data_IF_061858782648
#
_entry.id   IF_061858782648
#
_cell.length_a   1.000
_cell.length_b   1.000
_cell.length_c   1.000
_cell.angle_alpha   90.00
_cell.angle_beta   90.00
_cell.angle_gamma   90.00
#
_symmetry.space_group_name_H-M   'P 1'
#
loop_
_entity.id
_entity.type
_entity.pdbx_description
1 polymer ?
#
# COMPACT_ATOMS: atom_id res chain seq x y z
N UNK A 1 -8.30 19.19 -2.13
CA UNK A 1 -8.78 17.65 -1.16
C UNK A 1 -8.94 16.65 -1.95
N UNK A 2 -7.87 15.89 -1.85
CA UNK A 2 -7.43 14.85 -3.03
C UNK A 2 -8.54 13.81 -3.00
N UNK A 3 -9.15 12.84 -4.41
CA UNK A 3 -10.17 12.20 -3.89
C UNK A 3 -9.54 10.57 -3.83
N UNK A 4 -8.08 10.61 -3.24
CA UNK A 4 -7.89 8.89 -3.28
C UNK A 4 -7.61 8.89 -1.37
N UNK A 5 -7.72 10.40 -0.87
CA UNK A 5 -7.96 10.12 0.63
C UNK A 5 -9.72 10.23 1.16
N UNK A 6 -10.65 10.13 -0.34
CA UNK A 6 -11.88 9.79 -0.08
C UNK A 6 -12.23 8.24 -0.34
N UNK A 7 -11.85 7.81 -1.22
CA UNK A 7 -11.10 6.04 -1.36
C UNK A 7 -11.00 5.61 -0.32
N UNK A 8 -9.73 6.39 0.70
CA UNK A 8 -9.65 5.67 2.05
C UNK A 8 -10.20 5.72 3.15
N UNK A 9 -10.98 6.94 2.85
CA UNK A 9 -12.58 7.10 3.71
C UNK A 9 -13.45 5.97 3.26
N UNK A 10 -14.16 5.52 2.17
CA UNK A 10 -14.90 4.47 1.85
C UNK A 10 -15.16 2.84 2.16
N UNK A 11 -13.26 2.59 2.42
CA UNK A 11 -13.45 1.82 3.18
C UNK A 11 -13.40 1.55 4.47
N UNK A 12 -14.48 0.72 4.55
CA UNK A 12 -15.20 0.13 6.03
C UNK A 12 -14.29 -0.58 6.79
N UNK A 13 -12.89 -0.07 6.65
CA UNK A 13 -12.01 -0.73 7.59
C UNK A 13 -12.28 -0.68 8.92
N UNK A 14 -12.25 -1.63 9.63
CA UNK A 14 -12.29 -1.05 11.30
C UNK A 14 -11.10 -0.11 12.06
N UNK A 15 -11.35 1.21 12.24
CA UNK A 15 -10.24 2.30 12.69
C UNK A 15 -9.00 2.05 12.98
N UNK A 16 -9.06 0.73 14.05
CA UNK A 16 -8.09 0.11 14.48
C UNK A 16 -7.19 -0.15 13.16
N UNK A 17 -7.29 -0.99 12.60
CA UNK A 17 -5.83 -1.36 11.51
C UNK A 17 -5.54 -0.03 10.85
N UNK A 18 -6.44 1.04 10.46
CA UNK A 18 -5.58 2.15 9.92
C UNK A 18 -4.90 2.85 10.89
N UNK A 19 -5.45 3.06 12.18
CA UNK A 19 -4.57 3.46 13.33
C UNK A 19 -3.14 2.99 13.48
N UNK A 20 -3.38 1.67 13.32
CA UNK A 20 -2.15 1.07 13.98
C UNK A 20 -1.01 0.95 12.05
N UNK A 21 -1.44 1.30 10.82
CA UNK A 21 -0.78 1.28 10.16
C UNK A 21 -0.32 2.85 10.00
N UNK A 22 -0.83 3.91 10.30
CA UNK A 22 -0.49 5.03 10.45
C UNK A 22 0.67 5.33 11.64
N UNK A 23 0.48 4.62 12.64
CA UNK A 23 1.92 4.05 13.85
C UNK A 23 3.19 3.18 13.00
N UNK A 24 2.87 2.26 12.30
CA UNK A 24 3.91 1.88 11.81
C UNK A 24 4.50 2.72 10.75
N UNK A 25 4.00 4.10 10.09
CA UNK A 25 5.00 5.01 9.06
C UNK A 25 6.19 5.10 9.36
N UNK A 26 6.12 6.16 10.34
CA UNK A 26 7.65 6.53 11.25
C UNK A 26 9.12 5.64 10.67
N UNK A 27 8.46 4.00 10.96
CA UNK A 27 9.55 3.54 11.26
C UNK A 27 10.08 2.52 9.93
N UNK A 28 9.11 3.37 8.86
CA UNK A 28 8.77 1.98 7.36
C UNK A 28 10.13 2.69 6.56
N UNK A 29 11.12 1.55 6.18
CA UNK A 29 11.73 1.75 5.02
C UNK A 29 11.20 0.71 3.53
N UNK A 30 11.43 1.50 2.89
CA UNK A 30 10.56 1.20 1.90
C UNK A 30 11.72 -0.08 0.91
N UNK A 31 12.65 0.19 1.00
CA UNK A 31 13.51 -1.34 0.02
C UNK A 31 13.35 -2.50 1.30
N UNK A 32 13.40 -2.80 2.30
CA UNK A 32 13.28 -3.60 3.32
C UNK A 32 11.80 -4.36 3.56
N UNK A 33 10.99 -3.30 3.78
CA UNK A 33 9.73 -3.91 3.74
C UNK A 33 8.95 -3.81 2.38
N UNK A 34 8.56 -3.03 1.34
CA UNK A 34 8.21 -3.32 0.09
C UNK A 34 8.61 -5.10 -0.40
N UNK A 35 9.66 -5.39 -0.25
CA UNK A 35 10.92 -6.49 -0.61
C UNK A 35 10.07 -7.84 -0.08
N UNK A 36 10.15 -7.72 1.23
CA UNK A 36 9.36 -8.56 2.25
C UNK A 36 7.88 -8.47 2.21
N UNK A 37 7.32 -7.74 1.92
CA UNK A 37 5.73 -7.53 1.76
C UNK A 37 5.05 -8.23 0.24
N UNK A 38 6.06 -8.07 -0.53
CA UNK A 38 5.81 -8.57 -2.37
C UNK A 38 6.31 -9.80 -2.43
N UNK A 39 7.06 -10.21 -1.15
CA UNK A 39 8.12 -11.10 -1.68
C UNK A 39 8.97 -11.60 -3.09
N UNK A 40 9.75 -9.79 -3.35
CA UNK A 40 10.77 -9.63 -4.35
C UNK A 40 11.83 -8.93 -4.25
N UNK A 41 12.83 -9.22 -5.38
CA UNK A 41 14.37 -8.57 -4.39
C UNK A 41 14.40 -7.67 -5.25
N UNK A 42 13.51 -6.86 -6.36
CA UNK A 42 13.52 -5.80 -7.09
C UNK A 42 12.44 -4.75 -6.49
N UNK A 43 12.89 -4.12 -6.46
CA UNK A 43 12.11 -2.21 -5.88
C UNK A 43 10.98 -1.95 -7.31
N UNK A 44 9.63 -2.25 -6.93
CA UNK A 44 8.97 -2.12 -8.29
C UNK A 44 8.59 -0.41 -8.17
N UNK A 45 8.33 0.42 -9.30
CA UNK A 45 7.97 1.39 -9.18
C UNK A 45 6.63 1.99 -8.67
N UNK A 46 6.70 2.59 -7.85
CA UNK A 46 5.90 3.34 -7.00
C UNK A 46 4.57 3.40 -7.43
N UNK A 47 3.86 3.15 -8.27
CA UNK A 47 2.90 2.91 -9.03
C UNK A 47 2.64 1.03 -9.74
N UNK A 48 3.60 0.79 -10.36
CA UNK A 48 3.42 -0.90 -9.40
C UNK A 48 3.43 -1.59 -8.70
N UNK A 49 4.17 -0.77 -7.38
CA UNK A 49 3.78 -1.55 -5.84
C UNK A 49 2.66 -1.07 -5.25
N UNK A 50 1.76 -0.24 -5.95
CA UNK A 50 0.52 0.27 -5.22
C UNK A 50 -0.30 -0.79 -5.94
N UNK A 51 -0.17 -0.64 -6.95
CA UNK A 51 -1.41 -1.94 -7.17
C UNK A 51 -1.31 -2.92 -6.95
N UNK A 52 0.12 -3.69 -7.00
CA UNK A 52 0.27 -5.12 -6.15
C UNK A 52 -0.54 -4.65 -4.56
N UNK A 53 -0.20 -3.85 -4.02
CA UNK A 53 -0.59 -4.02 -2.36
C UNK A 53 -2.19 -3.33 -2.56
N UNK A 54 -2.97 -2.99 -3.15
CA UNK A 54 -4.23 -3.01 -3.54
C UNK A 54 -5.05 -4.25 -3.28
N UNK A 55 -4.06 -5.38 -4.78
CA UNK A 55 -4.31 -6.58 -4.88
C UNK A 55 -4.41 -7.33 -3.23
N UNK A 56 -3.04 -7.20 -2.88
CA UNK A 56 -2.89 -7.75 -1.36
C UNK A 56 -3.61 -7.48 -0.52
N UNK A 57 -3.99 -6.22 -0.12
CA UNK A 57 -5.04 -5.93 0.83
C UNK A 57 -6.31 -6.23 0.96
N UNK A 58 -7.16 -5.97 -0.62
CA UNK A 58 -8.21 -6.98 -0.75
C UNK A 58 -8.17 -8.43 -0.23
N UNK A 59 -7.52 -9.30 -0.77
CA UNK A 59 -7.08 -10.29 -0.53
C UNK A 59 -7.83 -10.80 1.27
N UNK A 60 -6.12 -9.65 1.68
CA UNK A 60 -6.52 -10.18 3.16
C UNK A 60 -7.65 -9.53 3.98
N UNK A 61 -8.20 -8.79 3.23
CA UNK A 61 -9.75 -8.29 3.72
C UNK A 61 -10.61 -9.08 3.79
N UNK A 62 -10.75 -9.88 2.46
CA UNK A 62 -11.66 -11.52 2.26
C UNK A 62 -10.68 -12.03 3.74
N UNK A 63 -9.99 -12.93 3.51
CA UNK A 63 -9.47 -14.05 4.79
C UNK A 63 -9.66 -13.47 6.12
N UNK A 64 -9.76 -12.11 6.54
CA UNK A 64 -10.29 -11.34 7.66
C UNK A 64 -12.04 -11.30 7.57
N UNK A 65 -13.02 -11.60 6.90
CA UNK A 65 -14.16 -11.73 6.75
C UNK A 65 -14.61 -13.34 6.76
N UNK A 66 -13.35 -13.84 6.73
CA UNK A 66 -13.60 -15.55 6.70
C UNK A 66 -13.09 -16.16 7.72
N UNK A 67 -12.26 -15.41 8.44
CA UNK A 67 -11.54 -15.57 9.95
C UNK A 67 -11.00 -16.90 9.48
N UNK A 68 -10.02 -16.93 8.23
CA UNK A 68 -9.36 -17.79 7.65
C UNK A 68 -8.26 -17.95 8.97
N UNK A 69 -7.43 -19.06 9.00
CA UNK A 69 -6.79 -19.79 10.17
C UNK A 69 -5.45 -18.89 9.98
N UNK A 70 -4.88 -18.57 8.32
CA UNK A 70 -3.91 -18.00 8.60
C UNK A 70 -3.88 -16.36 8.19
N UNK A 71 -5.13 -16.44 8.38
CA UNK A 71 -5.13 -14.52 8.24
C UNK A 71 -4.11 -14.03 9.57
N UNK A 72 -3.01 -13.35 9.12
CA UNK A 72 -2.31 -12.43 9.69
C UNK A 72 -2.63 -10.99 10.18
N UNK A 73 -2.97 -10.31 11.24
CA UNK A 73 -3.27 -9.45 11.75
C UNK A 73 -1.96 -8.10 10.98
N UNK A 74 -0.81 -8.60 11.94
CA UNK A 74 0.23 -7.50 11.59
C UNK A 74 0.70 -7.39 9.93
N UNK A 75 0.62 -8.68 9.32
CA UNK A 75 0.78 -8.76 7.94
C UNK A 75 0.00 -7.32 7.52
N UNK A 76 -1.03 -7.33 7.65
CA UNK A 76 -2.29 -6.70 7.54
C UNK A 76 -1.89 -5.45 7.27
N UNK A 77 -1.48 -4.94 8.61
CA UNK A 77 -0.74 -3.73 8.65
C UNK A 77 0.16 -3.18 8.25
N UNK A 78 1.28 -4.04 7.96
CA UNK A 78 2.14 -3.99 6.82
C UNK A 78 2.26 -3.30 5.69
N UNK A 79 0.86 -4.09 5.11
CA UNK A 79 0.60 -3.92 3.90
C UNK A 79 -0.31 -2.63 4.18
N UNK A 80 -1.00 -2.43 4.73
CA UNK A 80 -1.84 -0.74 5.17
C UNK A 80 -0.77 0.15 4.86
N UNK A 81 0.43 -0.23 5.47
CA UNK A 81 1.43 0.90 5.83
C UNK A 81 1.88 1.05 4.85
N UNK A 82 2.31 -0.08 3.87
CA UNK A 82 3.02 0.30 2.66
C UNK A 82 2.41 0.89 1.62
N UNK A 83 1.05 0.92 1.88
CA UNK A 83 0.11 1.60 0.78
C UNK A 83 0.49 2.86 0.95
N UNK A 84 -0.24 3.31 2.34
CA UNK A 84 0.43 4.78 3.02
C UNK A 84 1.37 5.24 2.23
N UNK A 85 2.75 4.90 2.62
CA UNK A 85 3.58 5.59 2.40
C UNK A 85 4.00 5.26 0.64
N UNK A 86 3.29 4.65 -0.16
CA UNK A 86 3.43 4.22 -1.53
C UNK A 86 2.80 5.72 -2.41
N UNK A 87 1.45 5.16 -1.62
CA UNK A 87 0.56 7.12 -2.15
C UNK A 87 0.81 8.41 -1.53
N UNK A 88 2.09 8.07 -0.37
CA UNK A 88 2.46 9.50 0.21
C UNK A 88 3.46 9.92 -1.45
N UNK A 89 4.48 8.83 -1.51
CA UNK A 89 5.47 8.78 -2.68
C UNK A 89 5.31 9.61 -3.56
N UNK A 90 3.51 8.81 -4.46
CA UNK A 90 2.98 9.16 -5.73
C UNK A 90 2.92 10.59 -5.44
N UNK A 91 2.52 11.28 -4.67
CA UNK A 91 1.58 12.71 -4.21
C UNK A 91 2.83 13.55 -4.14
N UNK A 92 4.19 12.78 -3.63
CA UNK A 92 5.39 14.15 -3.52
C UNK A 92 6.22 14.07 -4.78
N UNK A 93 5.96 12.96 -5.67
CA UNK A 93 6.88 13.00 -7.07
C UNK A 93 6.19 14.13 -7.38
N UNK A 94 7.43 14.77 -8.20
CA UNK A 94 6.85 15.72 -9.22
C UNK A 94 5.81 14.99 -10.31
N UNK A 95 4.81 15.71 -11.14
CA UNK A 95 4.61 14.89 -12.58
C UNK A 95 5.69 14.56 -12.96
N UNK A 96 6.38 13.72 -13.20
CA UNK A 96 7.56 13.55 -13.99
C UNK A 96 6.78 13.19 -15.73
N UNK A 97 6.80 14.66 -16.14
CA UNK A 97 6.82 14.46 -17.82
C UNK A 97 7.41 13.68 -18.75
N UNK A 98 8.33 12.89 -18.16
CA UNK A 98 9.77 12.32 -19.19
C UNK A 98 8.39 10.99 -19.54
N UNK A 99 7.42 10.79 -19.46
CA UNK A 99 6.22 9.29 -20.16
C UNK A 99 5.83 9.89 -21.31
N UNK A 100 6.29 11.29 -21.63
CA UNK A 100 5.46 12.26 -23.08
C UNK A 100 6.43 11.96 -24.37
N UNK A 101 7.32 11.26 -23.94
CA UNK A 101 8.04 10.80 -25.32
C UNK A 101 8.16 9.47 -25.81
N UNK A 102 7.11 8.63 -26.29
CA UNK A 102 7.62 7.41 -27.03
C UNK A 102 7.64 8.09 -28.47
N UNK A 103 8.51 8.42 -29.43
CA UNK A 103 8.22 8.54 -30.86
C UNK A 103 9.00 7.08 -31.36
N UNK A 104 8.29 6.69 -32.02
CA UNK A 104 8.48 6.23 -33.24
C UNK A 104 7.13 5.07 -34.02
#
# INVERSE_FOLDING_TARGET
MCELTIALKTLKRPRLLTAAARHGLPPYRRERHLSRILRQDSLPTPRKALTKLLDLETEMNARRQQAQNDYCIADHVAVLTALMAEARLLQSAPPNISQRLEPA
#
